data_IF_901529121079
#
_entry.id   IF_901529121079
#
_cell.length_a   1.000
_cell.length_b   1.000
_cell.length_c   1.000
_cell.angle_alpha   90.00
_cell.angle_beta   90.00
_cell.angle_gamma   90.00
#
_symmetry.space_group_name_H-M   'P 1'
#
loop_
_entity.id
_entity.type
_entity.pdbx_description
1 polymer ?
#
# COMPACT_ATOMS: atom_id res chain seq x y z
N UNK A 1 9.66 -32.72 -11.00
CA UNK A 1 8.33 -32.42 -11.54
C UNK A 1 8.29 -31.64 -11.97
N UNK A 2 7.46 -31.24 -13.20
CA UNK A 2 7.13 -29.76 -13.50
C UNK A 2 6.47 -29.44 -12.42
N UNK A 3 6.22 -28.13 -11.86
CA UNK A 3 5.10 -27.66 -11.09
C UNK A 3 3.29 -27.11 -11.56
N UNK A 4 2.88 -28.10 -10.48
CA UNK A 4 1.49 -28.22 -11.42
C UNK A 4 0.34 -27.39 -11.24
N UNK A 5 0.97 -25.72 -10.60
CA UNK A 5 -0.11 -24.88 -10.87
C UNK A 5 -0.52 -24.33 -11.47
N UNK A 6 -1.86 -24.67 -12.49
CA UNK A 6 -2.13 -24.24 -14.02
C UNK A 6 -1.91 -22.59 -13.84
N UNK A 7 -1.99 -21.64 -12.67
CA UNK A 7 -2.01 -20.11 -12.67
C UNK A 7 -0.65 -19.60 -12.80
N UNK A 8 0.28 -20.77 -12.18
CA UNK A 8 1.78 -20.39 -11.63
C UNK A 8 2.32 -20.80 -12.57
N UNK A 9 2.33 -21.90 -12.95
CA UNK A 9 3.21 -22.72 -13.85
C UNK A 9 3.90 -22.15 -15.42
N UNK A 10 2.49 -21.79 -15.95
CA UNK A 10 3.19 -21.04 -17.00
C UNK A 10 3.75 -19.62 -17.09
N UNK A 11 4.63 -18.91 -15.88
CA UNK A 11 5.00 -17.82 -15.31
C UNK A 11 5.99 -17.90 -14.50
N UNK A 12 6.20 -19.38 -14.27
CA UNK A 12 7.19 -19.65 -12.96
C UNK A 12 9.01 -19.35 -13.36
N UNK A 13 8.96 -19.56 -14.62
CA UNK A 13 10.38 -19.07 -15.49
C UNK A 13 10.65 -17.60 -15.93
N UNK A 14 9.38 -17.00 -15.59
CA UNK A 14 9.81 -15.04 -15.52
C UNK A 14 9.07 -14.61 -14.75
N UNK A 15 9.91 -13.91 -14.07
CA UNK A 15 10.01 -13.27 -12.79
C UNK A 15 9.03 -12.28 -13.00
N UNK A 16 9.20 -11.20 -14.47
CA UNK A 16 8.44 -9.67 -14.58
C UNK A 16 6.92 -10.32 -14.84
N UNK A 17 7.30 -11.59 -15.91
CA UNK A 17 5.40 -11.49 -16.13
C UNK A 17 4.90 -12.03 -14.65
N UNK A 18 5.17 -13.61 -13.24
CA UNK A 18 4.60 -13.34 -12.80
C UNK A 18 4.35 -12.47 -11.32
N UNK A 19 5.63 -11.15 -12.24
CA UNK A 19 4.72 -9.77 -10.95
C UNK A 19 4.02 -8.73 -11.55
N UNK A 20 3.77 -8.64 -13.24
CA UNK A 20 2.53 -8.19 -13.62
C UNK A 20 1.34 -8.62 -13.62
N UNK A 21 1.23 -10.02 -13.36
CA UNK A 21 0.31 -11.01 -13.24
C UNK A 21 0.22 -10.57 -12.07
N UNK A 22 0.74 -11.22 -10.95
CA UNK A 22 0.21 -10.69 -9.27
C UNK A 22 -0.13 -8.91 -9.11
N UNK A 23 0.61 -7.77 -9.89
CA UNK A 23 -0.13 -6.53 -9.64
C UNK A 23 -1.44 -7.11 -10.36
N UNK A 24 -1.87 -7.22 -11.16
CA UNK A 24 -3.13 -7.38 -12.27
C UNK A 24 -4.10 -8.20 -11.34
N UNK A 25 -3.97 -9.23 -10.91
CA UNK A 25 -4.68 -10.23 -10.07
C UNK A 25 -5.31 -9.23 -8.02
N UNK A 26 -4.18 -8.36 -7.95
CA UNK A 26 -4.66 -7.85 -6.81
C UNK A 26 -5.14 -6.20 -6.90
N UNK A 27 -4.91 -5.63 -7.99
CA UNK A 27 -5.49 -4.88 -8.15
C UNK A 27 -7.25 -4.83 -8.80
N UNK A 28 -7.55 -6.03 -9.44
CA UNK A 28 -8.85 -6.35 -9.96
C UNK A 28 -9.30 -6.75 -8.73
N UNK A 29 -8.80 -7.36 -8.08
CA UNK A 29 -9.29 -8.39 -6.97
C UNK A 29 -9.70 -9.84 -6.95
N UNK A 30 -9.38 -10.21 -8.25
CA UNK A 30 -9.20 -11.57 -8.61
C UNK A 30 -9.60 -12.79 -7.90
N UNK A 31 -8.07 -12.70 -6.72
CA UNK A 31 -7.95 -13.57 -5.98
C UNK A 31 -7.42 -12.94 -4.70
N UNK A 32 -7.97 -12.73 -3.05
CA UNK A 32 -7.56 -11.90 -2.32
C UNK A 32 -5.89 -12.84 -1.89
N UNK A 33 -6.05 -14.03 -1.58
CA UNK A 33 -4.82 -14.63 -1.61
C UNK A 33 -4.64 -15.80 -2.56
N UNK A 34 -3.39 -15.59 -3.21
CA UNK A 34 -2.84 -16.69 -4.19
C UNK A 34 -2.35 -18.13 -3.05
N UNK A 35 -2.72 -19.25 -3.73
CA UNK A 35 -2.55 -20.09 -2.96
C UNK A 35 -1.40 -21.87 -3.61
N UNK A 36 0.08 -21.77 -2.98
CA UNK A 36 0.17 -23.06 -4.45
C UNK A 36 0.95 -23.86 -2.91
N UNK A 37 1.27 -24.64 -3.84
CA UNK A 37 2.67 -25.43 -3.08
C UNK A 37 3.43 -26.28 -3.97
N UNK A 38 4.76 -26.73 -3.32
CA UNK A 38 5.87 -26.88 -4.49
C UNK A 38 6.55 -28.36 -3.59
N UNK A 39 7.14 -29.07 -4.33
CA UNK A 39 7.90 -29.98 -4.23
C UNK A 39 8.99 -29.75 -3.17
N UNK A 40 9.27 -29.97 -2.09
CA UNK A 40 10.49 -29.33 -1.27
C UNK A 40 12.01 -29.52 -1.67
N UNK A 41 12.33 -30.19 -2.53
CA UNK A 41 13.23 -30.21 -3.08
C UNK A 41 13.41 -29.44 -4.58
N UNK A 42 12.54 -29.06 -4.98
CA UNK A 42 12.27 -27.89 -5.98
C UNK A 42 12.99 -26.68 -5.73
N UNK A 43 13.99 -26.17 -5.25
CA UNK A 43 14.80 -25.19 -4.90
C UNK A 43 14.38 -24.20 -6.12
N UNK A 44 14.50 -24.27 -7.32
CA UNK A 44 13.97 -22.90 -8.33
C UNK A 44 12.62 -22.26 -8.25
N UNK A 45 11.81 -23.53 -7.82
CA UNK A 45 10.68 -22.64 -7.74
C UNK A 45 10.14 -22.22 -6.58
N UNK A 46 10.46 -22.99 -5.54
CA UNK A 46 10.88 -22.24 -4.47
C UNK A 46 11.57 -20.87 -4.23
N UNK A 47 12.51 -20.58 -4.56
CA UNK A 47 13.01 -19.25 -5.44
C UNK A 47 12.03 -18.62 -5.59
N UNK A 48 12.04 -18.81 -6.65
CA UNK A 48 10.65 -17.97 -7.90
C UNK A 48 9.16 -17.12 -6.68
N UNK A 49 8.89 -18.48 -6.67
CA UNK A 49 7.51 -17.85 -5.08
C UNK A 49 8.31 -17.07 -4.26
N UNK A 50 9.51 -16.75 -3.67
CA UNK A 50 9.79 -16.00 -2.43
C UNK A 50 10.25 -14.75 -2.90
N UNK A 51 10.69 -14.58 -4.38
CA UNK A 51 10.78 -13.49 -4.75
C UNK A 51 10.22 -12.93 -5.24
N UNK A 52 8.56 -13.28 -5.40
CA UNK A 52 7.29 -12.43 -5.44
C UNK A 52 6.67 -12.68 -4.26
N UNK A 53 7.07 -12.74 -3.47
CA UNK A 53 6.46 -12.47 -2.42
C UNK A 53 5.55 -13.71 -1.18
N UNK A 54 5.59 -14.55 -2.01
CA UNK A 54 5.02 -15.87 -1.48
C UNK A 54 5.30 -16.28 -0.11
N UNK A 55 4.73 -16.14 1.21
CA UNK A 55 5.26 -17.02 2.00
C UNK A 55 5.29 -18.28 2.47
N UNK A 56 6.23 -18.91 2.96
CA UNK A 56 6.36 -20.14 3.63
C UNK A 56 5.28 -20.79 4.28
N UNK A 57 4.54 -22.03 4.22
CA UNK A 57 3.51 -22.38 5.34
C UNK A 57 4.01 -23.66 5.59
N UNK A 58 2.84 -24.41 5.93
CA UNK A 58 3.24 -25.71 6.66
C UNK A 58 3.76 -26.77 5.41
N UNK A 59 4.74 -27.73 5.56
CA UNK A 59 4.51 -28.83 4.80
C UNK A 59 3.70 -29.87 5.05
N UNK A 60 3.71 -30.79 3.76
CA UNK A 60 2.71 -31.70 4.07
C UNK A 60 3.30 -33.17 3.58
N UNK A 61 3.11 -34.26 3.34
CA UNK A 61 4.02 -35.38 2.58
C UNK A 61 1.97 -36.29 1.36
N UNK A 62 2.38 -36.61 0.00
CA UNK A 62 1.66 -37.11 -0.35
C UNK A 62 2.34 -37.82 -1.20
N UNK A 63 2.08 -39.25 -0.93
CA UNK A 63 2.62 -40.79 -1.58
C UNK A 63 4.01 -40.33 -0.65
N UNK A 64 5.07 -41.15 -1.30
CA UNK A 64 6.15 -40.65 -1.16
C UNK A 64 6.90 -39.20 -0.99
N UNK A 65 6.73 -38.71 -1.43
CA UNK A 65 6.80 -36.92 -1.75
C UNK A 65 6.32 -35.69 -0.77
N UNK A 66 7.67 -34.80 -0.19
CA UNK A 66 7.34 -34.33 0.71
C UNK A 66 6.77 -32.66 -0.10
N UNK A 67 6.12 -32.00 0.31
CA UNK A 67 5.82 -30.75 -0.15
C UNK A 67 5.81 -29.21 0.87
N UNK A 68 5.74 -28.28 0.33
CA UNK A 68 5.76 -27.03 1.17
C UNK A 68 4.62 -26.11 0.75
N UNK A 69 3.80 -25.68 1.57
CA UNK A 69 2.19 -25.05 0.98
C UNK A 69 3.16 -23.33 1.31
N UNK A 70 2.52 -22.66 0.29
CA UNK A 70 2.87 -20.77 -0.09
C UNK A 70 1.56 -20.34 -0.39
N UNK A 71 1.74 -19.04 0.09
CA UNK A 71 0.73 -18.08 0.03
C UNK A 71 1.22 -16.60 0.11
N UNK A 72 0.57 -16.30 -1.30
CA UNK A 72 0.84 -14.56 -1.41
C UNK A 72 -0.59 -13.95 -1.18
N UNK A 73 -0.64 -12.31 -0.59
CA UNK A 73 -1.37 -11.85 -0.52
C UNK A 73 -1.03 -10.19 -1.14
N UNK A 74 -2.20 -9.44 -1.49
CA UNK A 74 -1.34 -8.15 -1.77
C UNK A 74 -0.07 -7.46 -0.49
N UNK A 75 -0.50 -7.37 -0.07
CA UNK A 75 0.14 -7.11 1.48
C UNK A 75 1.77 -7.94 1.63
N UNK A 76 1.50 -9.15 1.46
CA UNK A 76 2.92 -9.98 1.33
C UNK A 76 3.50 -9.45 -0.31
N UNK A 77 3.30 -9.28 -1.09
CA UNK A 77 3.62 -8.54 -2.56
C UNK A 77 4.27 -7.49 -2.44
N UNK A 78 3.31 -6.38 -1.93
CA UNK A 78 3.77 -4.59 -1.60
C UNK A 78 4.95 -4.75 -0.74
N UNK A 79 4.97 -5.83 0.44
CA UNK A 79 5.93 -5.98 1.36
C UNK A 79 7.40 -5.90 0.83
N UNK A 80 7.65 -7.54 0.43
CA UNK A 80 8.47 -7.72 -0.72
C UNK A 80 8.88 -6.57 -1.76
N UNK A 81 8.11 -6.11 -2.60
CA UNK A 81 8.21 -5.24 -3.64
C UNK A 81 9.15 -3.62 -2.90
N UNK A 82 8.56 -3.22 -1.92
CA UNK A 82 8.82 -2.28 -0.80
C UNK A 82 10.50 -2.29 -0.11
N UNK A 83 10.26 -3.89 0.03
CA UNK A 83 11.60 -4.05 0.90
C UNK A 83 12.73 -4.37 -0.40
N UNK A 84 12.49 -5.27 -1.40
CA UNK A 84 13.49 -5.32 -2.55
C UNK A 84 14.08 -3.66 -2.98
N UNK A 85 13.39 -3.05 -3.33
CA UNK A 85 13.33 -1.29 -3.54
C UNK A 85 14.19 -0.60 -2.62
N UNK A 86 13.76 -1.00 -1.33
CA UNK A 86 14.72 -0.83 -0.15
C UNK A 86 16.53 -1.56 0.31
N UNK A 87 16.47 -2.36 -0.25
CA UNK A 87 17.97 -3.32 -0.35
C UNK A 87 18.88 -3.17 -1.47
N UNK A 88 17.56 -2.06 -2.55
CA UNK A 88 18.98 -1.58 -3.53
C UNK A 88 19.28 -0.12 -3.26
N UNK A 89 19.17 0.14 -2.06
CA UNK A 89 19.81 2.02 -1.89
C UNK A 89 20.39 2.14 -0.43
N UNK A 90 19.39 1.29 0.78
CA UNK A 90 19.08 1.30 2.11
C UNK A 90 20.02 0.13 2.57
N UNK A 91 21.16 0.21 3.76
CA UNK A 91 21.24 -0.56 4.66
C UNK A 91 19.83 -1.21 5.10
N UNK A 92 19.57 -2.79 4.88
CA UNK A 92 18.35 -3.17 5.34
C UNK A 92 18.71 -3.86 6.99
N UNK A 93 19.99 -3.83 7.24
CA UNK A 93 20.25 -4.56 8.89
C UNK A 93 19.78 -3.14 9.97
N UNK A 94 19.84 -1.96 9.35
CA UNK A 94 19.02 -0.24 9.83
C UNK A 94 17.81 -0.02 9.44
N UNK A 95 17.15 -0.12 8.57
CA UNK A 95 16.44 0.34 7.88
C UNK A 95 14.89 -0.45 7.70
N UNK A 96 14.31 -0.83 8.36
CA UNK A 96 12.60 -1.49 8.25
C UNK A 96 11.50 -0.77 7.24
N UNK A 97 10.87 -2.01 6.97
CA UNK A 97 9.68 -2.01 6.24
C UNK A 97 8.72 -2.43 6.68
N UNK A 98 7.42 -1.43 7.00
CA UNK A 98 5.65 -1.55 7.97
C UNK A 98 4.72 -0.87 7.28
N UNK A 99 3.71 -1.81 7.47
CA UNK A 99 2.48 -0.79 7.04
C UNK A 99 2.05 -0.50 8.38
N UNK A 100 0.79 0.70 8.38
CA UNK A 100 0.82 1.32 9.36
C UNK A 100 -0.68 1.69 9.34
N UNK A 101 -1.50 2.38 10.68
CA UNK A 101 -2.79 2.41 10.13
C UNK A 101 -3.20 4.03 10.31
N UNK A 102 -2.56 4.76 9.68
CA UNK A 102 -2.44 5.90 8.65
C UNK A 102 -3.65 6.82 8.48
N UNK A 103 -4.49 7.03 8.51
CA UNK A 103 -5.47 7.93 7.70
C UNK A 103 -5.59 9.05 6.91
N UNK A 104 -4.66 9.53 7.42
CA UNK A 104 -4.12 11.27 6.64
C UNK A 104 -2.79 11.23 5.37
N UNK A 105 -1.98 10.31 5.90
CA UNK A 105 -0.88 10.44 4.68
C UNK A 105 -0.63 9.03 4.64
N UNK A 106 -0.12 9.14 3.03
CA UNK A 106 -0.12 7.61 1.91
C UNK A 106 1.05 7.09 2.55
N UNK A 107 1.98 7.85 3.03
CA UNK A 107 3.45 6.71 3.79
C UNK A 107 4.03 7.76 4.57
N UNK A 108 5.42 7.07 5.09
CA UNK A 108 6.06 8.07 6.13
C UNK A 108 7.17 7.21 6.21
N UNK A 109 8.67 7.90 5.79
CA UNK A 109 10.03 7.93 6.29
C UNK A 109 10.26 8.66 7.58
N UNK A 110 10.33 7.58 8.63
CA UNK A 110 10.85 7.85 10.18
C UNK A 110 12.51 7.90 10.26
N UNK A 111 13.59 9.06 10.25
CA UNK A 111 14.43 9.19 10.64
C UNK A 111 15.09 8.46 11.58
N UNK A 112 14.12 8.71 13.03
CA UNK A 112 14.45 8.30 14.33
C UNK A 112 14.59 6.73 14.36
N UNK A 113 13.91 5.87 14.02
CA UNK A 113 13.34 4.48 14.10
C UNK A 113 13.99 3.82 12.76
N UNK A 114 14.12 4.48 11.89
CA UNK A 114 14.92 4.55 10.78
C UNK A 114 13.86 3.29 9.72
N UNK A 115 12.71 4.16 9.67
CA UNK A 115 11.52 2.91 9.31
C UNK A 115 10.76 3.91 8.15
N UNK A 116 10.54 2.87 7.07
CA UNK A 116 9.49 3.15 6.50
C UNK A 116 8.27 3.13 6.20
N UNK A 117 6.87 3.19 6.37
CA UNK A 117 5.95 2.95 6.50
C UNK A 117 4.87 3.38 5.12
N UNK A 118 4.10 1.98 5.27
CA UNK A 118 2.52 3.59 4.42
C UNK A 118 1.80 2.25 4.84
N UNK A 119 0.52 3.29 4.22
CA UNK A 119 -0.55 3.09 5.18
C UNK A 119 -2.21 1.80 4.73
N UNK A 120 -1.58 0.89 5.34
CA UNK A 120 -2.46 0.15 5.34
C UNK A 120 -3.99 0.33 4.03
N UNK A 121 -4.59 1.92 4.23
CA UNK A 121 -5.85 2.49 3.94
C UNK A 121 -5.27 3.07 2.68
N UNK A 122 -4.04 3.51 2.52
CA UNK A 122 -3.32 3.67 0.53
C UNK A 122 -3.34 2.46 0.11
N UNK A 123 -2.90 0.87 0.50
CA UNK A 123 -2.78 0.03 -0.19
C UNK A 123 -4.32 -1.09 -0.70
N UNK A 124 -5.07 -0.60 0.02
CA UNK A 124 -6.19 -0.84 0.02
C UNK A 124 -7.02 -0.40 -0.94
N UNK A 125 -6.84 0.79 -1.27
CA UNK A 125 -7.95 1.78 -2.12
C UNK A 125 -7.13 1.94 -3.42
N UNK A 126 -6.05 1.80 -3.55
CA UNK A 126 -5.06 2.35 -4.94
C UNK A 126 -4.56 1.26 -4.93
N UNK A 127 -4.31 1.64 -6.71
CA UNK A 127 -3.98 0.51 -7.13
C UNK A 127 -2.21 -0.13 -7.18
N UNK A 128 -2.21 -0.84 -7.60
CA UNK A 128 -0.23 -1.44 -7.32
C UNK A 128 0.48 -0.24 -7.53
N UNK A 129 0.83 -0.10 -8.52
CA UNK A 129 1.38 1.26 -8.95
C UNK A 129 1.59 2.48 -8.48
N UNK A 130 0.22 3.20 -7.96
CA UNK A 130 0.46 4.18 -6.78
C UNK A 130 0.78 3.83 -5.46
N UNK A 131 0.61 2.43 -5.27
CA UNK A 131 0.87 1.70 -3.70
C UNK A 131 2.35 2.13 -3.94
N UNK A 132 3.44 1.37 -4.85
CA UNK A 132 4.56 1.74 -5.11
C UNK A 132 4.98 2.64 -5.39
N UNK A 133 4.56 3.50 -6.13
CA UNK A 133 4.59 5.17 -6.12
C UNK A 133 5.45 6.17 -4.79
N UNK A 134 4.35 5.31 -3.72
CA UNK A 134 3.98 6.11 -2.38
C UNK A 134 5.80 5.05 -1.84
N UNK A 135 5.94 3.93 -1.95
CA UNK A 135 6.98 3.65 -1.89
C UNK A 135 8.43 4.36 -2.29
N UNK A 136 8.42 4.45 -3.22
CA UNK A 136 9.28 5.27 -3.95
C UNK A 136 9.82 6.30 -3.47
N UNK A 137 8.67 7.35 -3.13
CA UNK A 137 8.88 8.95 -2.26
C UNK A 137 9.46 8.39 -1.17
N UNK A 138 9.10 7.61 -0.30
CA UNK A 138 9.88 7.19 1.05
C UNK A 138 10.63 6.73 1.00
N UNK A 139 11.05 5.97 0.27
CA UNK A 139 12.78 5.36 -0.61
C UNK A 139 13.45 6.66 -0.55
N UNK A 140 12.65 7.86 -1.27
CA UNK A 140 13.68 8.68 -1.75
C UNK A 140 13.95 9.63 -0.69
N UNK A 141 13.65 9.98 0.05
CA UNK A 141 13.73 10.92 1.47
C UNK A 141 14.32 10.18 2.35
N UNK A 142 14.67 8.72 2.68
CA UNK A 142 15.51 7.99 3.07
C UNK A 142 17.62 7.99 2.86
N UNK A 143 16.89 8.18 1.42
CA UNK A 143 18.52 8.35 0.27
C UNK A 143 18.60 9.94 0.44
N UNK A 144 17.75 10.81 0.13
CA UNK A 144 17.96 12.33 0.43
C UNK A 144 18.56 13.43 1.15
N UNK A 145 17.96 12.66 2.76
CA UNK A 145 18.06 12.44 3.56
C UNK A 145 16.97 13.92 4.13
N UNK A 146 16.73 13.88 5.51
CA UNK A 146 15.69 14.66 6.28
C UNK A 146 16.18 15.70 6.14
N UNK A 147 17.18 16.68 6.00
CA UNK A 147 17.44 18.26 5.29
C UNK A 147 16.64 18.57 3.97
N UNK A 148 16.39 17.54 3.05
CA UNK A 148 16.53 17.91 1.89
C UNK A 148 15.07 17.87 1.53
N UNK A 149 13.92 17.55 2.40
CA UNK A 149 12.41 17.69 2.18
C UNK A 149 12.16 17.63 1.02
N UNK A 150 11.32 18.12 0.28
CA UNK A 150 10.76 18.00 -1.03
C UNK A 150 11.71 18.90 -1.61
N UNK A 151 12.64 19.04 -1.55
CA UNK A 151 13.46 19.78 -2.47
C UNK A 151 13.91 19.02 -4.03
N UNK A 152 14.79 20.23 -4.81
CA UNK A 152 15.73 19.50 -6.34
C UNK A 152 16.16 18.28 -5.88
N UNK A 153 16.86 18.29 -5.08
CA UNK A 153 17.59 17.50 -4.44
C UNK A 153 17.00 16.00 -4.66
N UNK A 154 15.94 15.88 -3.38
CA UNK A 154 14.99 14.48 -3.27
C UNK A 154 14.36 14.64 -4.43
N UNK A 155 13.64 15.71 -5.56
CA UNK A 155 13.36 15.02 -6.75
C UNK A 155 14.06 14.42 -7.91
N UNK A 156 15.59 14.83 -7.85
CA UNK A 156 16.67 14.21 -8.41
C UNK A 156 16.88 12.44 -8.04
N UNK A 157 16.66 12.61 -6.99
CA UNK A 157 16.79 11.04 -6.15
C UNK A 157 15.53 10.46 -6.50
N UNK A 158 14.28 11.11 -6.31
CA UNK A 158 13.01 10.34 -6.53
C UNK A 158 12.75 9.42 -7.74
N UNK A 159 13.22 10.38 -9.16
CA UNK A 159 13.15 10.11 -10.41
C UNK A 159 14.78 9.08 -10.50
N UNK A 160 15.56 9.19 -10.25
CA UNK A 160 16.57 8.22 -10.37
C UNK A 160 16.15 7.20 -9.70
N UNK A 161 15.45 6.53 -8.96
CA UNK A 161 14.76 5.60 -8.23
C UNK A 161 13.55 4.78 -9.32
N UNK A 162 12.78 5.68 -9.97
CA UNK A 162 11.50 5.29 -11.15
C UNK A 162 10.90 6.39 -10.05
N UNK A 163 10.60 6.91 -9.65
CA UNK A 163 8.98 7.98 -8.96
C UNK A 163 8.92 8.69 -10.41
N UNK A 164 7.42 8.77 -10.69
CA UNK A 164 6.76 9.37 -11.96
C UNK A 164 6.26 10.76 -11.46
N UNK A 165 6.88 11.12 -10.20
CA UNK A 165 6.20 12.78 -9.71
C UNK A 165 5.16 12.77 -9.60
N UNK A 166 4.28 11.56 -9.01
CA UNK A 166 2.74 11.91 -8.71
C UNK A 166 2.58 12.16 -6.91
N UNK A 167 1.88 13.31 -7.19
CA UNK A 167 1.46 13.82 -6.11
C UNK A 167 0.23 12.63 -5.34
N UNK A 168 0.83 12.62 -4.32
CA UNK A 168 -0.23 11.12 -3.21
C UNK A 168 -0.87 12.13 -1.79
N UNK A 169 -2.19 12.59 -2.20
CA UNK A 169 -2.05 13.13 -0.91
C UNK A 169 -3.19 12.05 0.26
N UNK A 170 -2.92 12.27 1.95
CA UNK A 170 -3.69 11.88 2.39
C UNK A 170 -5.48 12.26 2.14
N UNK A 171 -5.65 13.12 1.36
CA UNK A 171 -7.13 13.76 1.42
C UNK A 171 -7.79 12.29 0.24
N UNK A 172 -7.27 11.70 -0.44
CA UNK A 172 -8.55 10.62 -1.05
C UNK A 172 -8.63 9.42 -0.20
N UNK A 173 -7.48 9.11 1.07
CA UNK A 173 -7.75 8.35 2.10
C UNK A 173 -8.90 8.69 2.93
N UNK A 174 -8.62 10.22 3.22
CA UNK A 174 -9.36 10.49 4.39
C UNK A 174 -10.67 10.63 3.51
N UNK A 175 -10.91 10.75 2.50
CA UNK A 175 -12.50 10.72 1.38
C UNK A 175 -12.84 9.53 1.74
N UNK A 176 -12.61 8.60 1.66
CA UNK A 176 -12.99 7.27 1.38
C UNK A 176 -13.05 6.46 3.07
N UNK A 177 -12.17 6.87 3.78
CA UNK A 177 -12.45 6.17 5.18
C UNK A 177 -13.11 6.89 6.51
N UNK A 178 -13.11 8.28 6.31
CA UNK A 178 -13.37 9.00 7.23
C UNK A 178 -14.96 8.56 7.86
N UNK A 179 -15.38 8.94 8.91
CA UNK A 179 -16.81 7.94 9.35
C UNK A 179 -17.86 8.96 9.73
N UNK A 180 -17.07 10.25 9.31
CA UNK A 180 -17.45 11.39 9.34
C UNK A 180 -18.03 12.57 8.25
N UNK A 181 -18.67 12.66 7.58
CA UNK A 181 -18.76 13.64 6.28
C UNK A 181 -19.35 14.76 6.60
N UNK A 182 -18.32 16.18 6.26
CA UNK A 182 -19.19 17.37 7.12
C UNK A 182 -19.39 18.25 5.16
N UNK A 183 -20.34 18.48 4.94
CA UNK A 183 -20.73 19.82 4.23
C UNK A 183 -20.85 21.32 4.42
N UNK A 184 -20.28 21.94 3.68
CA UNK A 184 -20.55 23.45 3.86
C UNK A 184 -21.96 24.18 3.32
N UNK A 185 -22.23 25.08 3.15
CA UNK A 185 -23.17 25.37 2.51
C UNK A 185 -23.03 25.90 0.90
N UNK A 186 -21.86 25.63 0.57
CA UNK A 186 -21.16 26.37 -0.53
C UNK A 186 -20.59 24.62 -1.37
N UNK A 187 -20.74 23.83 -0.60
CA UNK A 187 -20.71 22.94 -1.32
C UNK A 187 -19.10 21.92 -0.93
N UNK A 188 -18.42 22.79 0.03
CA UNK A 188 -16.82 21.62 -0.47
C UNK A 188 -17.28 20.40 1.13
N UNK A 189 -16.59 19.93 0.71
CA UNK A 189 -16.49 18.22 1.33
C UNK A 189 -15.42 18.32 2.42
N UNK A 190 -15.55 18.31 3.98
CA UNK A 190 -14.77 17.79 4.92
C UNK A 190 -14.89 16.69 5.29
N UNK A 191 -13.78 16.03 6.01
CA UNK A 191 -13.88 14.39 6.09
C UNK A 191 -13.10 14.25 7.64
N UNK A 192 -13.63 13.65 8.82
CA UNK A 192 -13.42 13.27 10.29
C UNK A 192 -13.79 12.09 10.67
N UNK A 193 -12.61 11.51 11.40
CA UNK A 193 -12.81 10.32 12.14
C UNK A 193 -14.19 9.98 13.24
N UNK A 194 -14.34 11.39 14.04
CA UNK A 194 -15.26 11.55 15.00
C UNK A 194 -15.76 12.55 14.74
N UNK A 195 -17.27 12.73 14.95
CA UNK A 195 -17.99 13.71 15.08
C UNK A 195 -17.26 15.21 15.70
N UNK A 196 -17.37 16.21 15.09
CA UNK A 196 -16.59 17.20 15.89
C UNK A 196 -17.39 17.69 17.12
N UNK A 197 -16.73 17.80 17.96
CA UNK A 197 -17.58 18.50 19.67
C UNK A 197 -18.21 19.90 19.66
N UNK A 198 -17.45 20.81 18.63
CA UNK A 198 -17.47 22.20 18.44
C UNK A 198 -17.96 22.04 16.86
N UNK A 199 -18.83 23.54 17.02
CA UNK A 199 -19.15 23.58 16.08
C UNK A 199 -17.95 24.46 14.43
N UNK A 200 -17.87 24.20 13.28
CA UNK A 200 -16.92 24.48 12.80
C UNK A 200 -17.60 24.99 11.22
N UNK A 201 -16.41 26.24 10.86
CA UNK A 201 -17.06 26.58 9.68
C UNK A 201 -15.75 26.20 9.15
N UNK A 202 -16.62 26.22 7.52
CA UNK A 202 -15.60 26.07 6.64
C UNK A 202 -14.37 27.08 6.08
N UNK A 203 -13.32 26.62 6.13
CA UNK A 203 -11.81 27.33 5.64
C UNK A 203 -11.72 27.76 4.57
N UNK A 204 -12.47 26.79 3.93
CA UNK A 204 -12.23 27.06 2.29
C UNK A 204 -12.77 28.58 2.11
N UNK A 205 -14.25 28.59 2.29
CA UNK A 205 -14.79 29.50 2.00
C UNK A 205 -14.75 30.59 2.73
N UNK A 206 -14.09 31.00 3.92
CA UNK A 206 -13.18 31.85 4.44
C UNK A 206 -12.16 31.68 5.63
N UNK A 207 -11.19 32.34 5.77
CA UNK A 207 -10.24 31.86 7.03
C UNK A 207 -11.03 33.03 8.30
N UNK A 208 -10.74 31.73 9.24
CA UNK A 208 -11.53 32.12 10.58
C UNK A 208 -13.07 31.50 10.94
N UNK A 209 -13.61 31.77 12.08
CA UNK A 209 -14.96 31.01 12.14
C UNK A 209 -16.15 32.51 11.29
N UNK A 210 -17.19 31.53 10.84
CA UNK A 210 -17.97 32.24 9.91
C UNK A 210 -19.03 31.56 10.23
N UNK A 211 -20.44 32.42 10.57
CA UNK A 211 -21.74 30.76 11.31
C UNK A 211 -22.28 30.80 9.80
N UNK A 212 -21.75 31.64 9.04
CA UNK A 212 -22.57 31.72 7.59
C UNK A 212 -21.94 30.45 7.01
N UNK A 213 -20.81 29.71 6.88
CA UNK A 213 -20.21 28.88 7.04
C UNK A 213 -20.39 27.12 7.36
N UNK A 214 -21.16 27.30 8.28
CA UNK A 214 -21.02 26.12 9.01
C UNK A 214 -21.25 24.82 8.15
N UNK A 215 -20.09 23.97 8.71
CA UNK A 215 -20.18 22.42 8.01
C UNK A 215 -20.97 21.78 9.17
N UNK A 216 -22.12 20.88 8.06
CA UNK A 216 -23.29 20.47 8.81
C UNK A 216 -22.46 18.68 8.77
N UNK A 217 -22.46 18.20 9.75
CA UNK A 217 -21.89 16.82 9.71
C UNK A 217 -23.00 15.66 9.66
N UNK A 218 -22.65 14.89 8.69
CA UNK A 218 -23.49 13.18 9.00
C UNK A 218 -22.60 12.39 9.04
N UNK A 219 -23.16 11.28 9.67
CA UNK A 219 -22.11 9.94 9.78
C UNK A 219 -22.26 9.33 7.97
N UNK A 220 -21.20 8.31 7.95
CA UNK A 220 -20.83 8.43 6.32
C UNK A 220 -22.12 7.62 6.07
N UNK A 221 -22.33 6.24 7.07
CA UNK A 221 -23.93 5.93 6.79
C UNK A 221 -25.33 6.46 6.56
N UNK A 222 -25.17 7.30 7.03
CA UNK A 222 -26.50 8.77 6.59
C UNK A 222 -26.33 9.05 5.21
N UNK A 223 -25.41 8.75 4.57
CA UNK A 223 -24.97 10.00 3.17
C UNK A 223 -24.92 9.09 2.35
N UNK A 224 -24.47 7.52 2.38
CA UNK A 224 -24.71 6.58 1.43
C UNK A 224 -25.87 5.79 1.70
N UNK A 225 -26.40 5.51 0.54
CA UNK A 225 -27.93 4.40 0.85
C UNK A 225 -27.09 3.16 0.99
N UNK A 226 -27.59 2.86 1.72
CA UNK A 226 -27.36 1.50 2.52
C UNK A 226 -26.63 0.22 1.50
N UNK A 227 -25.62 0.01 1.68
CA UNK A 227 -25.19 -1.45 0.88
C UNK A 227 -25.32 -2.09 2.27
N UNK A 228 -26.48 -2.62 2.37
CA UNK A 228 -27.09 -3.95 3.27
C UNK A 228 -26.67 -4.85 2.10
N UNK A 229 -25.49 -5.82 2.47
CA UNK A 229 -25.49 -7.10 2.38
C UNK A 229 -25.07 -8.06 0.74
#
# INVERSE_FOLDING_TARGET
MAFQDELLAPLIEDEQSMISMLSTNFDQRNQEVIKTFVEVSDFPTIARLENVGFQKGREFSKGSKRFVRYSCDRYDFVRLMAETKMAEYLDMNEWTFNFDSAKRRAGLCNYTDKEISISRYMVDIHSMDETLQVVLHEVAHAIAGKKAGHTKKWLQVAKSIGYKNEEFTGTEIAVETATWIGVCPSGHRHYRYRKPAKMLSCAICKPGFDARNLIRWRHRDEVLPNYQS
#
